data_IF_755846762350
#
_entry.id   IF_755846762350
#
_cell.length_a   1.000
_cell.length_b   1.000
_cell.length_c   1.000
_cell.angle_alpha   90.00
_cell.angle_beta   90.00
_cell.angle_gamma   90.00
#
_symmetry.space_group_name_H-M   'P 1'
#
loop_
_entity.id
_entity.type
_entity.pdbx_description
1 polymer ?
#
# COMPACT_ATOMS: atom_id res chain seq x y z
N UNK A 1 -24.42 -11.37 -6.39
CA UNK A 1 -23.69 -10.09 -7.71
C UNK A 1 -21.89 -10.71 -7.82
N UNK A 2 -21.38 -11.77 -8.13
CA UNK A 2 -20.28 -12.15 -8.49
C UNK A 2 -19.67 -11.73 -10.04
N UNK A 3 -20.44 -11.27 -11.32
CA UNK A 3 -20.06 -11.10 -12.70
C UNK A 3 -18.44 -10.65 -12.85
N UNK A 4 -17.81 -9.78 -12.30
CA UNK A 4 -16.75 -9.00 -12.31
C UNK A 4 -15.34 -9.25 -11.85
N UNK A 5 -15.52 -9.55 -10.63
CA UNK A 5 -14.13 -10.17 -10.13
C UNK A 5 -14.71 -11.65 -9.22
N UNK A 6 -14.64 -12.80 -9.82
CA UNK A 6 -14.59 -13.49 -9.26
C UNK A 6 -13.78 -14.24 -7.85
N UNK A 7 -12.57 -13.62 -8.03
CA UNK A 7 -11.53 -14.08 -7.16
C UNK A 7 -11.09 -13.79 -5.77
N UNK A 8 -12.18 -12.11 -5.75
CA UNK A 8 -11.92 -11.27 -4.83
C UNK A 8 -13.39 -10.80 -3.92
N UNK A 9 -13.62 -10.53 -2.91
CA UNK A 9 -14.46 -10.31 -2.44
C UNK A 9 -15.16 -8.85 -1.85
N UNK A 10 -15.93 -8.45 -1.78
CA UNK A 10 -15.21 -6.70 -1.64
C UNK A 10 -16.33 -6.41 0.00
N UNK A 11 -15.64 -5.30 0.99
CA UNK A 11 -16.17 -5.29 2.13
C UNK A 11 -16.55 -4.14 2.53
N UNK A 12 -17.23 -3.77 2.95
CA UNK A 12 -17.52 -2.43 3.59
C UNK A 12 -16.82 -1.83 5.47
N UNK A 13 -16.11 -1.04 4.83
CA UNK A 13 -15.20 -0.54 5.74
C UNK A 13 -14.96 0.63 6.18
N UNK A 14 -16.41 1.69 5.50
CA UNK A 14 -16.69 2.88 5.89
C UNK A 14 -17.27 3.18 7.23
N UNK A 15 -17.89 2.34 8.25
CA UNK A 15 -18.00 2.86 9.12
C UNK A 15 -16.94 2.70 10.34
N UNK A 16 -16.06 1.82 10.02
CA UNK A 16 -14.84 1.32 10.96
C UNK A 16 -14.04 1.77 11.19
N UNK A 17 -13.31 2.55 11.78
CA UNK A 17 -11.72 2.98 11.63
C UNK A 17 -11.11 1.68 11.58
N UNK A 18 -10.19 1.06 10.86
CA UNK A 18 -9.09 -0.04 10.95
C UNK A 18 -7.76 0.09 11.20
N UNK A 19 -7.67 -0.45 12.60
CA UNK A 19 -6.22 -1.03 13.28
C UNK A 19 -5.24 -1.35 12.27
N UNK A 20 -4.37 -1.14 11.85
CA UNK A 20 -3.00 -1.78 11.69
C UNK A 20 -2.09 -2.16 12.32
N UNK A 21 -1.14 -3.32 12.35
CA UNK A 21 -0.51 -4.01 13.02
C UNK A 21 0.68 -2.88 13.39
N UNK A 22 0.56 -1.39 12.20
CA UNK A 22 2.01 -0.65 12.71
C UNK A 22 1.68 0.44 13.69
N UNK A 23 0.48 0.61 14.40
CA UNK A 23 -0.06 1.69 15.54
C UNK A 23 -0.85 2.44 14.48
N UNK A 24 -0.84 2.61 13.75
CA UNK A 24 -1.61 3.75 12.41
C UNK A 24 -3.38 3.27 12.67
N UNK A 25 -4.25 4.05 12.85
CA UNK A 25 -5.26 3.89 11.78
C UNK A 25 -6.08 4.25 10.70
N UNK A 26 -6.77 3.34 9.78
CA UNK A 26 -6.69 3.49 8.49
C UNK A 26 -8.36 3.62 7.91
N UNK A 27 -9.19 4.46 7.44
CA UNK A 27 -10.67 3.60 7.10
C UNK A 27 -10.92 4.54 5.76
N UNK A 28 -10.11 2.96 4.52
CA UNK A 28 -10.98 3.23 3.13
C UNK A 28 -12.20 2.54 3.28
N UNK A 29 -13.19 3.24 2.41
CA UNK A 29 -14.52 2.49 2.50
C UNK A 29 -14.80 1.36 2.32
N UNK A 30 -13.71 0.42 1.61
CA UNK A 30 -13.88 -0.25 0.38
C UNK A 30 -12.32 -1.29 0.78
N UNK A 31 -12.76 -2.50 1.20
CA UNK A 31 -11.76 -3.50 1.25
C UNK A 31 -11.76 -4.62 -0.36
N UNK A 32 -10.94 -4.90 -0.95
CA UNK A 32 -11.00 -6.27 -1.78
C UNK A 32 -10.30 -6.97 -1.23
N UNK A 33 -10.81 -8.35 -0.65
CA UNK A 33 -9.82 -9.50 0.03
C UNK A 33 -10.35 -10.56 -1.07
N UNK A 34 -9.07 -11.78 -0.65
CA UNK A 34 -9.44 -12.96 -1.71
C UNK A 34 -10.73 -13.47 -1.52
N UNK A 35 -11.19 -14.01 -2.57
CA UNK A 35 -12.44 -14.71 -2.38
C UNK A 35 -12.54 -15.68 -1.17
N UNK A 36 -13.66 -15.34 -0.06
CA UNK A 36 -13.89 -16.53 0.93
C UNK A 36 -12.79 -15.70 2.36
N UNK A 37 -11.95 -15.05 2.24
CA UNK A 37 -10.97 -14.20 3.00
C UNK A 37 -12.16 -13.82 3.84
N UNK A 38 -11.83 -13.90 5.31
CA UNK A 38 -12.55 -13.32 6.67
C UNK A 38 -11.46 -12.19 7.14
N UNK A 39 -11.72 -11.02 6.85
CA UNK A 39 -11.03 -10.01 7.78
C UNK A 39 -11.03 -10.49 8.71
N UNK A 40 -10.16 -10.14 9.71
CA UNK A 40 -9.47 -9.98 11.32
C UNK A 40 -9.62 -8.81 11.80
N UNK A 41 -10.22 -7.85 12.48
CA UNK A 41 -10.37 -6.99 12.99
C UNK A 41 -8.75 -6.32 13.48
N UNK A 42 -7.91 -7.28 13.43
CA UNK A 42 -6.34 -7.36 14.22
C UNK A 42 -5.76 -6.95 12.79
N UNK A 43 -4.98 -5.83 11.68
CA UNK A 43 -4.30 -5.64 10.63
C UNK A 43 -5.23 -6.15 9.46
N UNK A 44 -6.49 -5.70 9.36
CA UNK A 44 -6.94 -6.03 7.83
C UNK A 44 -6.04 -5.44 6.48
N UNK A 45 -5.22 -4.63 6.53
CA UNK A 45 -4.65 -4.55 5.13
C UNK A 45 -3.43 -5.77 5.51
N UNK A 46 -3.11 -6.77 6.04
CA UNK A 46 -2.07 -7.58 5.80
C UNK A 46 -2.28 -8.88 5.04
N UNK A 47 -3.53 -8.69 4.54
CA UNK A 47 -4.12 -9.22 3.00
C UNK A 47 -5.11 -8.75 2.33
N UNK A 48 -5.34 -7.34 2.36
CA UNK A 48 -5.89 -6.64 1.36
C UNK A 48 -4.99 -6.95 0.04
N UNK A 49 -6.31 -7.11 -1.12
CA UNK A 49 -5.39 -7.04 -2.25
C UNK A 49 -5.71 -5.39 -3.28
N UNK A 50 -6.79 -4.39 -2.53
CA UNK A 50 -6.93 -3.89 -2.90
C UNK A 50 -7.58 -2.47 -1.85
N UNK A 51 -7.63 -1.08 -1.90
CA UNK A 51 -8.41 -0.18 -1.40
C UNK A 51 -9.16 0.31 -1.94
N UNK A 52 -10.36 0.81 -1.68
CA UNK A 52 -11.47 1.49 -2.55
C UNK A 52 -11.85 2.98 -1.79
N UNK A 53 -12.03 3.45 -1.99
CA UNK A 53 -12.60 4.93 -1.62
C UNK A 53 -14.09 5.56 -2.32
N UNK A 54 -15.27 6.26 -1.62
CA UNK A 54 -16.36 6.09 -2.23
C UNK A 54 -17.01 8.38 -1.65
N UNK A 55 -16.55 8.60 -3.20
CA UNK A 55 -17.09 10.29 -2.99
C UNK A 55 -18.32 10.68 -3.06
N UNK A 56 -18.98 11.15 -2.35
CA UNK A 56 -20.74 11.71 -3.09
C UNK A 56 -21.18 12.79 -3.65
N UNK A 57 -19.89 13.89 -3.56
CA UNK A 57 -20.01 15.24 -3.86
C UNK A 57 -18.91 15.36 -5.39
N UNK A 58 -19.32 15.45 -6.37
CA UNK A 58 -18.60 16.20 -8.06
C UNK A 58 -17.38 16.92 -7.56
N UNK A 59 -17.27 17.61 -6.76
CA UNK A 59 -16.21 18.74 -6.55
C UNK A 59 -15.03 17.79 -4.99
N UNK A 60 -15.22 16.62 -5.28
CA UNK A 60 -14.60 16.10 -4.40
C UNK A 60 -13.21 15.25 -5.09
N UNK A 61 -13.53 14.83 -6.51
CA UNK A 61 -12.62 14.76 -7.24
C UNK A 61 -11.34 15.74 -7.26
N UNK A 62 -10.55 15.50 -7.23
CA UNK A 62 -8.83 16.46 -6.69
C UNK A 62 -8.26 16.78 -8.43
N UNK A 63 -8.47 15.62 -9.24
CA UNK A 63 -7.79 15.72 -10.38
C UNK A 63 -8.19 16.47 -11.86
N UNK A 64 -7.67 17.06 -12.55
CA UNK A 64 -7.82 17.57 -13.47
C UNK A 64 -7.24 16.50 -14.86
N UNK A 65 -7.84 16.58 -15.67
CA UNK A 65 -7.53 15.92 -17.04
C UNK A 65 -7.62 16.62 -18.30
N UNK A 66 -7.68 17.66 -17.82
CA UNK A 66 -7.74 18.78 -19.48
C UNK A 66 -6.47 19.29 -19.34
N UNK A 67 -5.67 18.78 -20.47
CA UNK A 67 -4.70 19.74 -20.54
C UNK A 67 -4.93 20.95 -21.21
N UNK A 68 -6.26 21.53 -21.36
CA UNK A 68 -7.24 22.64 -21.78
C UNK A 68 -7.19 23.56 -20.28
N UNK A 69 -7.33 22.96 -19.57
CA UNK A 69 -6.93 23.71 -18.25
C UNK A 69 -5.72 24.25 -18.09
N UNK A 70 -5.03 23.14 -17.72
CA UNK A 70 -3.41 23.14 -18.07
C UNK A 70 -2.92 24.43 -18.76
N UNK A 71 -3.23 24.29 -20.17
CA UNK A 71 -3.10 25.28 -20.77
C UNK A 71 -4.12 27.10 -20.72
N UNK A 72 -4.96 26.53 -20.07
CA UNK A 72 -5.89 28.16 -19.83
C UNK A 72 -5.65 28.89 -18.87
N UNK A 73 -4.87 28.17 -17.54
CA UNK A 73 -3.87 28.43 -16.73
C UNK A 73 -2.30 29.22 -17.36
N UNK A 74 -2.25 28.52 -18.11
CA UNK A 74 -1.29 28.97 -19.64
C UNK A 74 -1.33 30.37 -20.09
N UNK A 75 -2.20 30.83 -19.85
CA UNK A 75 -2.55 32.33 -20.33
C UNK A 75 -2.85 33.62 -19.22
N UNK A 76 -3.59 32.65 -18.45
CA UNK A 76 -4.39 33.64 -17.11
C UNK A 76 -2.95 34.45 -16.21
N UNK A 77 -1.93 33.88 -16.79
CA UNK A 77 -0.93 34.52 -15.58
C UNK A 77 -0.40 34.36 -14.70
N UNK A 78 -1.21 32.48 -13.80
CA UNK A 78 -1.19 31.68 -13.23
C UNK A 78 0.09 30.77 -13.11
N UNK A 79 1.07 30.39 -13.69
CA UNK A 79 2.54 30.11 -13.59
C UNK A 79 3.33 30.82 -12.92
N UNK A 80 3.32 30.59 -11.66
CA UNK A 80 5.34 31.25 -11.29
C UNK A 80 5.97 29.65 -11.71
N UNK A 81 6.07 29.35 -12.59
CA UNK A 81 7.65 28.28 -12.74
C UNK A 81 8.27 28.41 -11.11
N UNK A 82 8.35 27.89 -10.62
CA UNK A 82 8.78 27.35 -9.22
C UNK A 82 8.30 28.79 -8.31
N UNK A 83 7.33 28.49 -7.94
CA UNK A 83 6.96 29.20 -6.49
C UNK A 83 5.69 28.28 -5.65
N UNK A 84 6.44 27.26 -4.38
CA UNK A 84 5.48 27.14 -3.50
C UNK A 84 4.36 26.70 -4.26
N UNK A 85 3.69 25.48 -4.39
CA UNK A 85 2.93 24.71 -4.23
C UNK A 85 1.59 24.82 -5.36
N UNK A 86 1.84 24.93 -6.55
CA UNK A 86 1.03 24.78 -7.84
C UNK A 86 0.93 23.54 -8.54
N UNK A 87 0.21 22.34 -8.37
CA UNK A 87 -0.31 21.27 -9.00
C UNK A 87 -0.61 20.96 -10.54
N UNK A 88 0.14 20.82 -11.70
CA UNK A 88 -0.97 20.73 -12.84
C UNK A 88 -1.77 19.92 -13.06
N UNK A 89 -2.33 18.88 -12.29
CA UNK A 89 -3.38 17.82 -12.46
C UNK A 89 -4.23 18.36 -11.42
N UNK A 90 -4.61 19.17 -10.83
CA UNK A 90 -5.20 19.98 -9.50
C UNK A 90 -6.05 20.64 -9.17
N UNK A 91 -7.61 20.70 -9.37
CA UNK A 91 -8.13 22.20 -8.94
C UNK A 91 -8.96 22.20 -7.97
N UNK A 92 -8.63 21.53 -6.51
CA UNK A 92 -8.41 22.23 -5.47
C UNK A 92 -7.31 22.05 -4.28
N UNK A 93 -6.32 22.83 -4.45
CA UNK A 93 -4.73 22.04 -3.72
C UNK A 93 -5.86 21.51 -2.36
N UNK A 94 -6.10 22.37 -1.56
CA UNK A 94 -6.41 21.90 -0.06
C UNK A 94 -7.21 20.66 -0.15
N UNK A 95 -8.53 20.80 -0.70
CA UNK A 95 -9.06 19.15 -0.85
C UNK A 95 -8.49 18.48 -1.18
N UNK A 96 -7.11 18.73 -2.37
CA UNK A 96 -6.37 17.31 -2.72
C UNK A 96 -5.50 17.55 -2.26
N UNK A 97 -4.88 17.90 -1.16
CA UNK A 97 -3.42 17.67 -0.48
C UNK A 97 -4.22 16.60 0.80
N UNK A 98 -5.65 16.35 0.95
CA UNK A 98 -6.59 16.08 2.02
C UNK A 98 -6.90 14.87 1.54
N UNK A 99 -7.56 14.29 0.13
CA UNK A 99 -7.82 13.54 -0.14
C UNK A 99 -6.86 12.28 -0.63
N UNK A 100 -6.19 13.04 -1.07
CA UNK A 100 -4.60 12.76 -1.94
C UNK A 100 -3.62 11.95 -0.61
N UNK A 101 -3.55 13.14 0.42
CA UNK A 101 -2.92 12.62 1.43
C UNK A 101 -3.51 11.16 2.45
N UNK A 102 -5.44 11.54 2.84
CA UNK A 102 -5.79 10.32 3.49
C UNK A 102 -5.60 8.53 2.16
N UNK A 103 -5.52 8.93 0.93
CA UNK A 103 -5.30 7.69 0.04
C UNK A 103 -3.87 7.30 0.21
N UNK A 104 -3.53 8.36 -0.25
CA UNK A 104 -1.47 8.19 0.09
C UNK A 104 -1.07 7.88 1.15
N UNK A 105 -1.91 7.41 2.81
CA UNK A 105 -1.68 7.22 4.00
C UNK A 105 -1.85 5.41 4.15
N UNK A 106 -3.61 5.13 2.80
CA UNK A 106 -3.88 3.91 2.67
C UNK A 106 -2.73 3.11 1.98
N UNK A 107 -2.39 3.64 1.08
CA UNK A 107 -1.17 2.90 -0.32
C UNK A 107 -0.14 2.98 0.92
N UNK A 108 0.68 3.70 1.72
CA UNK A 108 1.57 3.65 2.53
C UNK A 108 1.37 2.19 3.81
N UNK A 109 0.22 2.35 4.47
CA UNK A 109 0.04 1.43 5.22
C UNK A 109 -0.41 0.32 4.88
N UNK A 110 -0.80 -0.36 3.41
CA UNK A 110 -0.54 -1.49 2.69
C UNK A 110 0.69 -1.91 2.30
N UNK A 111 1.24 -1.05 1.48
CA UNK A 111 2.66 -1.19 1.52
C UNK A 111 3.54 -1.72 2.14
N UNK A 112 3.35 -1.21 3.58
CA UNK A 112 3.53 -1.64 5.03
C UNK A 112 3.52 -3.13 6.07
N UNK A 113 2.15 -3.05 5.23
CA UNK A 113 1.55 -4.37 6.16
C UNK A 113 2.33 -5.30 5.19
N UNK A 114 2.35 -5.45 4.39
CA UNK A 114 2.49 -6.71 2.83
C UNK A 114 4.18 -5.97 1.90
N UNK A 115 4.67 -7.33 1.72
CA UNK A 115 5.95 -7.39 0.90
C UNK A 115 5.29 -6.66 -0.98
N UNK A 116 4.94 -5.88 -1.12
CA UNK A 116 4.47 -5.11 -2.46
C UNK A 116 5.42 -4.30 -2.81
N UNK A 117 5.91 -4.53 -4.35
CA UNK A 117 6.15 -3.45 -5.00
C UNK A 117 5.53 -2.01 -5.83
N UNK A 118 4.19 -2.32 -5.48
CA UNK A 118 3.06 -1.58 -5.62
C UNK A 118 1.97 -2.13 -5.63
N UNK A 119 0.72 -1.18 -5.43
CA UNK A 119 -0.68 -1.76 -4.61
C UNK A 119 -1.55 -1.13 -5.49
N UNK A 120 -2.52 -1.42 -6.09
CA UNK A 120 -3.59 -0.80 -6.79
C UNK A 120 -4.79 -0.08 -5.45
N UNK A 121 -5.30 0.97 -5.68
CA UNK A 121 -6.85 1.25 -5.34
C UNK A 121 -7.55 1.98 -6.24
N UNK A 122 -8.86 2.05 -5.75
CA UNK A 122 -10.11 2.99 -6.72
C UNK A 122 -10.98 3.95 -6.24
N UNK A 123 -11.22 5.02 -6.49
CA UNK A 123 -11.81 6.18 -6.26
C UNK A 123 -13.27 6.11 -7.11
N UNK A 124 -14.16 5.86 -5.80
CA UNK A 124 -15.67 6.11 -6.73
C UNK A 124 -16.98 7.42 -6.52
N UNK A 125 -17.09 8.10 -7.82
CA UNK A 125 -17.59 9.39 -7.94
C UNK A 125 -19.16 8.85 -8.02
N UNK A 126 -20.32 9.55 -8.18
CA UNK A 126 -21.77 9.15 -8.30
C UNK A 126 -21.47 8.99 -10.17
N UNK A 127 -20.58 9.71 -11.23
CA UNK A 127 -20.60 10.06 -12.22
C UNK A 127 -19.53 9.29 -13.04
N UNK A 128 -18.00 8.48 -12.29
CA UNK A 128 -17.06 8.16 -12.82
C UNK A 128 -16.12 7.25 -11.72
N UNK A 129 -15.17 6.82 -11.93
CA UNK A 129 -14.54 6.11 -11.26
C UNK A 129 -12.64 6.26 -11.73
N UNK A 130 -11.77 6.52 -10.42
CA UNK A 130 -10.56 6.60 -11.11
C UNK A 130 -9.83 5.48 -10.59
N UNK A 131 -9.08 4.39 -11.44
CA UNK A 131 -7.91 3.53 -10.69
C UNK A 131 -6.65 4.34 -10.83
N UNK A 132 -5.70 3.62 -9.69
CA UNK A 132 -4.30 3.84 -9.12
C UNK A 132 -3.75 3.01 -9.14
N UNK A 133 -2.64 3.21 -9.41
CA UNK A 133 -1.20 2.26 -8.79
C UNK A 133 -0.39 3.55 -8.41
N UNK A 134 -0.10 2.33 -6.82
CA UNK A 134 1.09 3.11 -6.12
C UNK A 134 2.13 2.47 -6.04
N UNK A 135 3.40 3.13 -6.19
CA UNK A 135 4.67 2.55 -6.18
C UNK A 135 5.14 2.94 -4.80
N UNK A 136 6.81 2.92 -4.37
CA UNK A 136 7.78 3.76 -3.86
C UNK A 136 8.38 4.86 -4.46
N UNK A 137 7.84 5.17 -5.74
CA UNK A 137 8.14 6.22 -6.25
C UNK A 137 7.39 7.23 -6.32
N UNK A 138 6.05 6.84 -6.35
CA UNK A 138 4.62 7.77 -6.31
C UNK A 138 3.63 6.86 -6.55
N UNK A 139 2.76 7.91 -7.51
CA UNK A 139 1.30 6.92 -7.60
C UNK A 139 0.64 7.36 -9.48
N UNK A 140 0.30 6.90 -10.40
CA UNK A 140 -0.32 6.89 -11.95
C UNK A 140 -1.93 7.09 -11.29
N UNK A 141 -2.34 7.44 -11.99
CA UNK A 141 -4.09 7.69 -11.85
C UNK A 141 -4.55 7.09 -13.40
N UNK A 142 -5.15 7.14 -13.47
CA UNK A 142 -6.47 6.86 -14.85
C UNK A 142 -7.13 8.33 -14.92
N UNK A 143 -7.39 8.67 -16.25
CA UNK A 143 -8.28 9.31 -16.24
C UNK A 143 -9.50 9.20 -15.54
N UNK A 144 -10.93 9.83 -16.10
CA UNK A 144 -12.22 9.58 -14.87
C UNK A 144 -13.09 8.46 -16.08
N UNK A 145 -13.43 7.24 -15.74
CA UNK A 145 -13.83 5.98 -16.05
C UNK A 145 -15.28 6.24 -15.67
N UNK A 146 -15.93 6.53 -16.62
CA UNK A 146 -17.83 6.65 -16.77
C UNK A 146 -18.10 5.02 -16.09
N UNK A 147 -19.19 5.03 -15.07
CA UNK A 147 -19.16 4.15 -13.86
C UNK A 147 -19.82 2.86 -15.24
N UNK A 148 -20.56 3.33 -16.36
CA UNK A 148 -21.01 2.31 -17.27
C UNK A 148 -20.21 1.96 -18.47
N UNK A 149 -19.16 1.98 -18.55
CA UNK A 149 -18.05 2.05 -19.16
C UNK A 149 -17.44 0.41 -18.72
N UNK A 150 -17.16 -0.31 -19.67
CA UNK A 150 -16.79 -1.87 -19.33
C UNK A 150 -15.32 -1.98 -18.48
N UNK A 151 -14.40 -0.53 -19.03
CA UNK A 151 -13.34 -0.71 -18.13
C UNK A 151 -13.01 -0.36 -17.53
N UNK A 152 -13.81 -0.51 -16.11
CA UNK A 152 -13.73 -0.48 -14.91
C UNK A 152 -13.98 -2.00 -14.25
N UNK A 153 -15.03 -2.65 -14.90
CA UNK A 153 -15.32 -4.19 -14.49
C UNK A 153 -14.20 -5.25 -15.27
N UNK A 154 -13.53 -4.66 -16.42
CA UNK A 154 -12.47 -5.28 -17.01
C UNK A 154 -11.42 -5.40 -16.44
N UNK A 155 -11.03 -4.66 -15.43
CA UNK A 155 -10.05 -4.21 -14.81
C UNK A 155 -10.39 -5.36 -13.64
N UNK A 156 -11.01 -4.79 -12.74
CA UNK A 156 -11.11 -5.95 -11.87
C UNK A 156 -11.13 -7.35 -12.39
N UNK A 157 -11.71 -7.57 -13.49
CA UNK A 157 -12.02 -9.15 -14.02
C UNK A 157 -10.54 -9.67 -14.33
N UNK A 158 -9.48 -8.45 -15.41
CA UNK A 158 -8.29 -8.85 -15.60
C UNK A 158 -7.79 -8.95 -13.73
N UNK A 159 -7.50 -8.44 -12.57
CA UNK A 159 -6.73 -8.10 -11.43
C UNK A 159 -7.27 -10.14 -11.15
N UNK A 160 -8.07 -9.83 -11.17
CA UNK A 160 -8.99 -11.66 -10.87
C UNK A 160 -8.02 -13.03 -11.55
N UNK A 161 -7.27 -12.43 -12.46
CA UNK A 161 -6.40 -13.61 -13.30
C UNK A 161 -5.10 -13.50 -13.24
N UNK A 162 -4.70 -11.91 -12.48
CA UNK A 162 -3.31 -11.64 -12.36
C UNK A 162 -2.67 -12.50 -12.03
N UNK A 163 -1.34 -12.63 -12.04
CA UNK A 163 -0.13 -13.03 -11.24
C UNK A 163 -0.05 -12.41 -9.74
N UNK A 164 0.47 -13.01 -8.79
CA UNK A 164 1.44 -12.79 -7.63
C UNK A 164 1.86 -11.12 -7.98
N UNK A 165 3.12 -11.13 -9.04
CA UNK A 165 3.64 -10.21 -9.30
C UNK A 165 3.32 -8.35 -9.78
N UNK A 166 2.29 -9.18 -11.08
CA UNK A 166 1.19 -8.60 -11.29
C UNK A 166 0.08 -7.79 -10.68
N UNK A 167 -0.11 -8.54 -9.12
CA UNK A 167 -1.08 -7.68 -8.24
C UNK A 167 0.12 -7.26 -7.64
N UNK A 168 1.36 -6.82 -7.50
CA UNK A 168 2.07 -5.99 -7.03
C UNK A 168 3.10 -6.97 -5.81
N UNK A 169 3.04 -8.37 -5.45
CA UNK A 169 3.58 -8.84 -4.66
C UNK A 169 5.26 -9.32 -4.87
N UNK A 170 5.82 -9.11 -3.99
CA UNK A 170 7.73 -8.97 -3.83
C UNK A 170 7.64 -10.12 -4.12
N UNK A 171 7.79 -11.30 -5.30
CA UNK A 171 7.70 -12.76 -4.92
C UNK A 171 9.54 -13.08 -4.57
N UNK A 172 10.49 -12.31 -4.37
CA UNK A 172 11.87 -12.83 -3.95
C UNK A 172 11.50 -12.49 -2.52
N UNK A 173 10.51 -12.77 -2.03
CA UNK A 173 9.83 -12.26 -0.39
C UNK A 173 9.49 -13.77 -0.01
N UNK A 174 9.91 -14.49 0.59
CA UNK A 174 9.10 -15.71 1.03
C UNK A 174 9.16 -16.00 2.20
N UNK A 175 8.41 -16.84 2.90
CA UNK A 175 7.82 -17.52 4.26
C UNK A 175 9.51 -17.77 4.87
N UNK A 176 9.74 -17.38 6.33
CA UNK A 176 10.69 -17.97 6.98
C UNK A 176 10.63 -19.28 7.60
N UNK A 177 11.38 -20.19 6.52
CA UNK A 177 11.20 -21.72 7.23
C UNK A 177 12.45 -22.23 8.54
N UNK A 178 13.24 -21.27 8.52
CA UNK A 178 14.03 -21.15 9.32
C UNK A 178 14.04 -21.69 11.20
N UNK A 179 14.78 -21.69 11.97
CA UNK A 179 14.36 -21.94 13.39
C UNK A 179 13.97 -20.48 13.95
N UNK A 180 12.91 -20.43 13.81
CA UNK A 180 12.02 -19.24 13.95
C UNK A 180 12.52 -18.45 15.62
N UNK A 181 12.54 -19.20 16.99
CA UNK A 181 13.68 -19.27 18.14
C UNK A 181 15.04 -18.70 17.56
N UNK A 182 15.14 -19.45 17.22
CA UNK A 182 16.95 -18.77 17.13
C UNK A 182 17.27 -17.29 16.35
N UNK A 183 16.52 -17.42 14.94
CA UNK A 183 16.35 -15.91 14.43
C UNK A 183 15.50 -15.08 14.97
N UNK A 184 14.53 -15.05 15.68
CA UNK A 184 14.54 -13.98 16.97
C UNK A 184 15.35 -13.65 17.68
N UNK A 185 16.36 -15.04 18.45
CA UNK A 185 16.97 -14.54 19.46
C UNK A 185 18.15 -13.15 18.97
N UNK A 186 18.31 -14.32 17.88
CA UNK A 186 19.59 -13.57 17.31
C UNK A 186 19.01 -12.26 16.85
N UNK A 187 17.95 -11.65 15.99
CA UNK A 187 17.51 -10.29 16.00
C UNK A 187 17.43 -9.31 17.38
N UNK A 188 16.61 -10.07 18.37
CA UNK A 188 16.84 -9.16 19.73
C UNK A 188 18.53 -8.81 20.34
N UNK A 189 19.03 -9.87 20.23
CA UNK A 189 20.87 -9.64 20.59
C UNK A 189 21.30 -8.60 19.22
N UNK A 190 20.95 -8.39 18.19
CA UNK A 190 21.57 -7.52 17.25
C UNK A 190 20.98 -5.81 17.61
N UNK A 191 19.87 -5.93 18.09
CA UNK A 191 19.22 -4.38 18.46
C UNK A 191 19.46 -3.87 19.70
N UNK A 192 20.08 -4.22 20.80
CA UNK A 192 21.08 -3.47 21.28
C UNK A 192 19.93 -3.23 22.83
N UNK A 193 20.24 -3.02 23.83
CA UNK A 193 19.53 -2.29 24.93
C UNK A 193 18.12 -1.23 24.23
N UNK A 194 17.08 -1.62 24.43
CA UNK A 194 15.86 -1.21 24.19
C UNK A 194 15.48 -0.14 24.36
N UNK A 195 15.14 0.94 23.69
CA UNK A 195 14.17 2.50 23.94
C UNK A 195 12.94 2.77 23.34
N UNK A 196 12.41 1.88 24.28
CA UNK A 196 10.79 2.49 24.37
C UNK A 196 10.00 1.84 23.40
N UNK A 197 10.22 1.30 22.39
CA UNK A 197 9.30 0.63 21.25
C UNK A 197 8.69 -0.20 21.10
N UNK A 198 7.74 -0.89 22.35
CA UNK A 198 7.50 -2.61 22.47
C UNK A 198 6.89 -3.53 21.22
N UNK A 199 7.76 -2.84 20.19
CA UNK A 199 6.76 -4.02 18.65
C UNK A 199 7.42 -5.46 18.46
N UNK A 200 8.62 -5.99 19.49
CA UNK A 200 9.19 -6.65 19.31
C UNK A 200 9.20 -7.62 20.16
N UNK A 201 8.64 -7.22 21.55
CA UNK A 201 8.40 -8.09 22.74
C UNK A 201 7.27 -9.16 22.40
N UNK A 202 6.04 -8.12 22.39
CA UNK A 202 4.82 -8.30 22.29
C UNK A 202 4.11 -8.91 21.44
N UNK A 203 4.70 -8.68 19.77
CA UNK A 203 3.87 -9.04 19.22
C UNK A 203 4.43 -9.77 18.00
N UNK A 204 3.81 -10.84 17.29
CA UNK A 204 4.60 -12.03 16.54
C UNK A 204 5.20 -11.42 15.25
N UNK A 205 6.37 -10.99 15.30
CA UNK A 205 7.08 -10.92 14.66
C UNK A 205 7.32 -11.82 13.41
N UNK A 206 6.57 -11.27 12.37
CA UNK A 206 6.43 -12.31 10.76
C UNK A 206 7.64 -12.19 10.17
N UNK A 207 8.57 -13.21 10.31
CA UNK A 207 10.06 -13.25 9.84
C UNK A 207 9.40 -13.63 8.31
N UNK A 208 10.63 -13.51 7.25
CA UNK A 208 10.49 -13.77 6.00
C UNK A 208 11.71 -13.64 5.40
N UNK A 209 12.16 -14.65 3.85
CA UNK A 209 13.54 -14.84 3.58
C UNK A 209 13.37 -13.90 2.37
N UNK A 210 14.68 -13.69 2.13
CA UNK A 210 14.87 -12.89 0.86
C UNK A 210 16.20 -13.54 0.29
N UNK A 211 16.22 -14.17 -0.85
CA UNK A 211 17.52 -15.10 -1.74
C UNK A 211 17.46 -13.74 -2.74
N UNK A 212 18.88 -13.08 -3.01
CA UNK A 212 19.36 -12.02 -4.33
C UNK A 212 19.56 -13.22 -5.01
N UNK A 213 19.06 -13.27 -6.62
CA UNK A 213 19.15 -13.57 -7.77
C UNK A 213 20.99 -14.28 -8.37
N UNK A 214 21.83 -13.23 -7.63
CA UNK A 214 22.84 -12.63 -8.44
C UNK A 214 23.87 -13.17 -6.94
N UNK A 215 23.54 -13.71 -6.02
CA UNK A 215 24.10 -13.99 -4.23
C UNK A 215 24.00 -15.16 -3.93
N UNK A 216 24.72 -16.47 -3.26
CA UNK A 216 24.51 -17.50 -2.38
C UNK A 216 24.06 -16.74 -0.86
N UNK A 217 23.89 -15.65 -0.56
CA UNK A 217 23.68 -14.93 0.47
C UNK A 217 21.67 -14.73 0.16
N UNK A 218 21.61 -15.57 1.71
CA UNK A 218 19.90 -14.91 2.11
C UNK A 218 19.91 -14.07 3.03
N UNK A 219 19.10 -13.40 3.38
CA UNK A 219 18.46 -12.54 4.31
C UNK A 219 17.00 -12.75 5.10
N UNK A 220 17.25 -12.52 6.43
CA UNK A 220 16.03 -12.49 7.05
C UNK A 220 15.54 -10.81 6.83
N UNK A 221 14.31 -11.11 6.64
CA UNK A 221 13.75 -9.74 6.37
C UNK A 221 12.68 -9.51 7.48
N UNK A 222 12.23 -8.11 8.08
CA UNK A 222 11.03 -8.85 8.56
C UNK A 222 9.89 -7.05 8.32
N UNK A 223 8.70 -7.19 8.36
CA UNK A 223 7.77 -6.19 8.01
C UNK A 223 7.86 -5.19 9.28
N UNK A 224 7.60 -3.76 8.71
CA UNK A 224 7.45 -3.32 9.89
C UNK A 224 6.52 -3.12 10.92
N UNK A 225 7.16 -2.91 12.42
CA UNK A 225 6.08 -3.07 13.12
C UNK A 225 5.66 -1.92 13.99
N UNK A 226 6.36 -0.35 13.32
CA UNK A 226 5.37 0.44 13.08
C UNK A 226 5.45 1.38 12.15
N UNK A 227 4.22 2.31 12.24
CA UNK A 227 4.01 3.22 10.93
C UNK A 227 4.32 4.62 11.11
N UNK A 228 5.78 5.55 11.00
CA UNK A 228 5.99 6.79 11.11
C UNK A 228 5.12 7.74 10.29
N UNK A 229 3.93 8.02 11.17
CA UNK A 229 3.18 8.90 10.93
C UNK A 229 3.63 10.04 9.83
N UNK A 230 3.68 10.14 8.54
CA UNK A 230 3.35 11.38 7.51
C UNK A 230 4.55 10.57 6.60
N UNK A 231 4.84 9.60 6.67
CA UNK A 231 5.32 9.30 5.13
C UNK A 231 4.64 9.06 4.06
N UNK A 232 5.25 9.74 2.72
CA UNK A 232 4.94 9.31 1.63
C UNK A 232 5.03 7.55 1.62
N UNK A 233 4.36 6.89 0.17
CA UNK A 233 4.10 5.78 -0.28
C UNK A 233 6.16 5.17 -0.58
N UNK A 234 6.36 6.82 -0.74
CA UNK A 234 7.94 6.59 -1.19
C UNK A 234 9.01 5.85 -0.23
N UNK A 235 8.46 6.15 1.35
CA UNK A 235 9.25 5.80 2.44
C UNK A 235 8.60 5.36 3.35
N UNK A 236 8.24 4.31 3.13
CA UNK A 236 7.53 2.95 3.65
C UNK A 236 8.60 1.88 3.35
N UNK A 237 9.75 2.06 2.97
CA UNK A 237 10.80 0.75 2.61
C UNK A 237 11.36 1.61 4.09
N UNK A 238 11.70 2.15 4.10
CA UNK A 238 12.95 2.61 5.64
C UNK A 238 12.52 2.01 6.59
N UNK A 239 11.45 1.38 7.21
CA UNK A 239 10.80 0.61 8.23
C UNK A 239 10.97 -0.78 8.01
N UNK A 240 11.50 -1.71 6.86
CA UNK A 240 11.98 -3.03 6.61
C UNK A 240 12.85 -3.03 7.24
N UNK A 241 13.08 -4.07 8.03
CA UNK A 241 14.46 -4.36 8.70
C UNK A 241 14.88 -5.58 7.49
N UNK A 242 16.26 -5.51 7.50
CA UNK A 242 16.88 -7.08 6.83
C UNK A 242 18.47 -7.28 7.84
N UNK A 243 18.44 -8.63 7.95
CA UNK A 243 19.49 -9.54 8.73
C UNK A 243 20.60 -10.42 8.13
N UNK A 244 21.56 -10.27 7.99
CA UNK A 244 22.30 -11.48 7.63
C UNK A 244 22.08 -12.29 8.62
N UNK A 245 21.76 -13.88 8.68
CA UNK A 245 21.49 -14.90 9.37
C UNK A 245 22.35 -16.04 8.39
N UNK A 246 23.83 -16.01 9.60
CA UNK A 246 24.30 -17.43 9.10
C UNK A 246 24.08 -18.17 10.10
N UNK A 247 23.60 -19.60 9.97
CA UNK A 247 23.58 -20.59 11.30
C UNK A 247 25.02 -20.52 11.40
N UNK A 248 25.29 -20.67 12.32
CA UNK A 248 26.78 -21.07 12.61
C UNK A 248 26.35 -22.89 12.77
N UNK A 249 27.18 -23.46 11.68
CA UNK A 249 27.30 -24.74 11.89
C UNK A 249 28.49 -24.58 12.87
N UNK A 250 28.13 -24.94 14.02
CA UNK A 250 29.36 -25.20 14.90
C UNK A 250 29.15 -26.70 14.68
N UNK A 251 30.94 -26.81 14.04
CA UNK A 251 31.45 -27.96 13.80
C UNK A 251 31.96 -28.11 14.87
N UNK A 252 31.36 -28.88 15.92
CA UNK A 252 32.90 -29.58 16.86
C UNK A 252 33.75 -30.30 16.13
N UNK A 253 34.42 -30.27 16.20
CA UNK A 253 35.88 -31.16 15.46
C UNK A 253 36.54 -31.39 17.32
#
# INVERSE_FOLDING_TARGET
MTPYCPTLTGHNTSQEPLKTSLGTTVKPDIILYPLNFQPTKVDPLSSAEITGEVKFEKDEDPFTDSARLAIYNVRSGYYRLRTEGTWEFVIDPAKYLQNLGQMASYATAHLCSQFRTHVFSFLIFPSHARLMKWDRAGAVFTGPIPLKDSLLAEFFWRYSYATPEQRGYDCIVKPFHGNLHLAKRFIIEQLGPYDGDDSLGSHEVSLHEVSMPSSLKSYIVSRPSHLGISSLPSWATRVFKAWSFWPQTRSYY
#
